data_IF_885185586789
#
_entry.id   IF_885185586789
#
_cell.length_a   1.000
_cell.length_b   1.000
_cell.length_c   1.000
_cell.angle_alpha   90.00
_cell.angle_beta   90.00
_cell.angle_gamma   90.00
#
_symmetry.space_group_name_H-M   'P 1'
#
loop_
_entity.id
_entity.type
_entity.pdbx_description
1 polymer ?
#
# COMPACT_ATOMS: atom_id res chain seq x y z
N UNK A 1 -35.70 15.89 10.19
CA UNK A 1 -35.93 14.69 9.54
C UNK A 1 -34.37 14.66 9.88
N UNK A 2 -33.80 13.67 10.55
CA UNK A 2 -32.50 13.04 10.80
C UNK A 2 -31.69 12.20 9.46
N UNK A 3 -31.16 12.81 8.85
CA UNK A 3 -30.36 12.06 7.58
C UNK A 3 -29.82 10.42 8.32
N UNK A 4 -30.74 9.68 7.23
CA UNK A 4 -29.94 8.40 7.83
C UNK A 4 -28.30 8.30 7.48
N UNK A 5 -28.30 7.77 8.10
CA UNK A 5 -26.28 7.39 8.27
C UNK A 5 -26.30 6.49 7.27
N UNK A 6 -25.23 7.03 5.79
CA UNK A 6 -25.25 6.11 4.86
C UNK A 6 -24.22 5.01 5.53
N UNK A 7 -24.78 3.93 5.03
CA UNK A 7 -23.95 2.55 5.35
C UNK A 7 -22.74 1.62 4.29
N UNK A 8 -20.90 1.69 5.19
CA UNK A 8 -20.60 1.28 3.59
C UNK A 8 -20.06 0.05 4.17
N UNK A 9 -20.15 -0.58 3.64
CA UNK A 9 -18.90 -1.90 3.17
C UNK A 9 -17.59 -1.56 3.09
N UNK A 10 -16.59 -1.94 3.78
CA UNK A 10 -15.06 -2.52 3.64
C UNK A 10 -14.81 -3.45 3.30
N UNK A 11 -14.24 -3.90 1.98
CA UNK A 11 -13.78 -5.75 1.84
C UNK A 11 -11.96 -5.62 2.15
N UNK A 12 -11.69 -5.94 3.43
CA UNK A 12 -10.53 -6.26 3.53
C UNK A 12 -10.37 -5.70 4.58
N UNK A 13 -9.16 -6.35 5.58
CA UNK A 13 -8.71 -5.64 7.02
C UNK A 13 -7.39 -5.67 6.61
N UNK A 14 -6.81 -5.30 5.80
CA UNK A 14 -5.22 -4.66 5.63
C UNK A 14 -5.17 -3.05 6.08
N UNK A 15 -3.82 -3.04 5.87
CA UNK A 15 -3.83 -1.64 6.54
C UNK A 15 -4.72 -0.35 5.44
N UNK A 16 -4.79 -0.86 4.07
CA UNK A 16 -5.79 0.32 3.57
C UNK A 16 -7.39 -0.16 3.77
N UNK A 17 -7.74 -1.14 4.00
CA UNK A 17 -8.96 -1.52 4.60
C UNK A 17 -9.05 -0.49 5.80
N UNK A 18 -8.31 -0.61 6.69
CA UNK A 18 -8.78 -0.47 8.61
C UNK A 18 -8.64 1.44 8.31
N UNK A 19 -7.78 1.80 7.20
CA UNK A 19 -7.16 3.68 7.34
C UNK A 19 -8.67 3.99 6.65
N UNK A 20 -9.27 3.39 5.70
CA UNK A 20 -10.58 3.76 4.74
C UNK A 20 -11.54 3.90 6.10
N UNK A 21 -11.96 2.32 6.54
CA UNK A 21 -12.90 2.37 7.87
C UNK A 21 -12.78 3.06 8.80
N UNK A 22 -11.60 3.61 9.55
CA UNK A 22 -11.54 4.91 10.26
C UNK A 22 -11.37 6.15 9.85
N UNK A 23 -11.50 6.55 8.33
CA UNK A 23 -11.62 7.95 7.85
C UNK A 23 -13.31 7.90 7.65
N UNK A 24 -13.61 6.67 6.85
CA UNK A 24 -15.18 6.93 7.44
C UNK A 24 -16.15 7.41 8.73
N UNK A 25 -15.61 6.53 9.43
CA UNK A 25 -16.15 6.21 10.38
C UNK A 25 -16.07 7.66 11.19
N UNK A 26 -15.11 9.01 11.09
CA UNK A 26 -14.52 9.58 11.86
C UNK A 26 -15.48 10.75 11.08
N UNK A 27 -15.90 10.40 9.73
CA UNK A 27 -17.04 11.29 8.78
C UNK A 27 -18.81 11.12 9.03
N UNK A 28 -18.52 10.35 10.16
CA UNK A 28 -20.16 10.24 10.24
C UNK A 28 -20.95 9.05 9.44
N UNK A 29 -19.83 7.88 8.76
CA UNK A 29 -20.84 6.60 8.09
C UNK A 29 -20.66 5.76 9.05
N UNK A 30 -21.91 5.00 8.75
CA UNK A 30 -21.82 3.34 9.30
C UNK A 30 -21.43 2.55 8.32
N UNK A 31 -20.30 2.01 8.88
CA UNK A 31 -19.10 1.13 8.20
C UNK A 31 -19.01 -0.53 8.95
N UNK A 32 -19.31 -1.38 8.15
CA UNK A 32 -18.87 -2.58 8.29
C UNK A 32 -17.76 -3.47 7.25
N UNK A 33 -16.67 -3.87 8.07
CA UNK A 33 -15.95 -4.56 7.53
C UNK A 33 -15.69 -5.62 6.95
N UNK A 34 -15.07 -6.35 6.19
CA UNK A 34 -15.13 -8.06 5.86
C UNK A 34 -14.10 -8.65 5.74
N UNK A 35 -13.20 -9.45 6.48
CA UNK A 35 -11.92 -10.03 6.24
C UNK A 35 -12.27 -11.39 6.13
N UNK A 36 -11.37 -12.29 4.87
CA UNK A 36 -11.66 -13.75 5.26
C UNK A 36 -10.34 -14.45 6.35
N UNK A 37 -9.94 -13.52 6.80
CA UNK A 37 -8.60 -13.89 7.64
C UNK A 37 -9.29 -13.96 9.53
N UNK A 38 -9.01 -14.93 10.43
CA UNK A 38 -9.41 -14.09 11.61
C UNK A 38 -9.42 -13.08 12.56
N UNK A 39 -8.28 -12.61 11.95
CA UNK A 39 -8.54 -11.02 12.58
C UNK A 39 -7.99 -9.87 11.32
N UNK A 40 -7.40 -8.51 12.19
CA UNK A 40 -6.84 -7.91 11.00
C UNK A 40 -5.66 -7.90 10.33
N UNK A 41 -4.81 -7.39 9.31
CA UNK A 41 -4.17 -7.09 8.99
C UNK A 41 -2.70 -8.57 9.05
N UNK A 42 -3.82 -9.72 8.64
CA UNK A 42 -2.69 -10.99 8.38
C UNK A 42 -2.72 -11.28 6.75
N UNK A 43 -2.77 -10.71 5.92
CA UNK A 43 -1.56 -10.77 4.71
C UNK A 43 -0.52 -9.61 4.46
N UNK A 44 -0.36 -9.21 3.65
CA UNK A 44 0.56 -8.13 3.16
C UNK A 44 1.36 -7.23 4.33
N UNK A 45 -0.11 -6.78 5.22
CA UNK A 45 0.38 -5.70 6.18
C UNK A 45 0.50 -6.65 7.25
N UNK A 46 1.13 -8.03 7.64
CA UNK A 46 1.66 -8.75 8.39
C UNK A 46 2.75 -9.08 8.51
N UNK A 47 3.75 -8.81 7.24
CA UNK A 47 4.89 -8.95 7.09
C UNK A 47 5.28 -8.21 5.86
N UNK A 48 6.17 -7.16 6.47
CA UNK A 48 6.74 -6.27 5.27
C UNK A 48 8.19 -5.48 5.87
N UNK A 49 8.18 -4.40 4.89
CA UNK A 49 9.84 -3.88 5.52
C UNK A 49 9.52 -2.91 6.57
N UNK A 50 8.62 -2.73 7.11
CA UNK A 50 8.23 -1.61 8.26
C UNK A 50 8.73 -0.38 7.70
N UNK A 51 8.90 -0.17 6.16
CA UNK A 51 9.46 1.42 5.91
C UNK A 51 8.44 2.38 5.66
N UNK A 52 8.31 3.16 6.40
CA UNK A 52 7.59 4.68 5.41
C UNK A 52 8.42 5.29 5.12
N UNK A 53 8.33 5.24 3.83
CA UNK A 53 9.61 5.86 3.33
C UNK A 53 8.62 6.46 1.83
N UNK A 54 8.40 7.87 2.14
CA UNK A 54 8.41 8.59 0.81
C UNK A 54 9.58 8.69 0.03
N UNK A 55 10.72 8.47 0.16
CA UNK A 55 11.77 7.87 -0.56
C UNK A 55 12.02 7.13 -1.76
N UNK A 56 11.12 5.95 -1.35
CA UNK A 56 10.10 4.92 -2.11
C UNK A 56 9.30 5.02 -2.75
N UNK A 57 9.04 6.70 -3.40
CA UNK A 57 7.68 6.27 -4.25
C UNK A 57 8.10 7.10 -5.50
N UNK A 58 8.88 6.42 -5.84
CA UNK A 58 9.70 6.47 -7.28
C UNK A 58 8.61 5.52 -7.98
N UNK A 59 7.66 5.72 -9.10
CA UNK A 59 7.38 4.66 -9.84
C UNK A 59 8.48 3.92 -10.58
N UNK A 60 8.02 2.85 -11.08
CA UNK A 60 8.75 1.94 -12.00
C UNK A 60 8.70 1.93 -13.08
N UNK A 61 7.55 2.73 -13.99
CA UNK A 61 7.50 3.14 -15.08
C UNK A 61 8.23 3.71 -16.32
N UNK A 62 9.13 2.91 -16.31
CA UNK A 62 10.32 3.47 -17.42
C UNK A 62 10.96 2.76 -18.49
N UNK A 63 11.63 2.91 -19.08
CA UNK A 63 12.07 2.08 -20.35
C UNK A 63 13.74 1.27 -19.39
N UNK A 64 14.04 1.68 -18.51
CA UNK A 64 15.07 0.71 -17.77
C UNK A 64 14.69 -0.31 -17.04
N UNK A 65 13.60 0.12 -16.50
CA UNK A 65 12.61 -1.04 -15.71
C UNK A 65 12.40 -1.93 -17.01
N UNK A 66 12.15 -1.84 -17.71
CA UNK A 66 11.46 -2.46 -18.80
C UNK A 66 12.73 -3.89 -18.96
N UNK A 67 13.73 -3.00 -19.70
CA UNK A 67 14.96 -4.07 -19.79
C UNK A 67 15.54 -4.47 -18.80
N UNK A 68 15.88 -4.15 -17.86
CA UNK A 68 16.28 -4.66 -16.05
C UNK A 68 15.07 -6.20 -16.45
N UNK A 69 13.96 -5.58 -16.66
CA UNK A 69 13.01 -7.24 -16.38
C UNK A 69 13.11 -7.92 -17.55
N UNK A 70 13.38 -7.39 -18.30
CA UNK A 70 13.70 -8.66 -19.70
C UNK A 70 15.25 -9.28 -19.78
N UNK A 71 16.25 -8.64 -19.12
CA UNK A 71 17.31 -9.29 -18.58
C UNK A 71 17.46 -10.18 -17.43
N UNK A 72 16.21 -9.73 -16.33
CA UNK A 72 16.16 -10.72 -15.40
C UNK A 72 15.59 -12.01 -15.56
N UNK A 73 14.28 -12.02 -16.71
CA UNK A 73 14.26 -13.48 -17.01
C UNK A 73 14.85 -14.50 -17.28
N UNK A 74 15.85 -14.05 -17.24
CA UNK A 74 17.22 -15.39 -18.07
C UNK A 74 18.24 -15.35 -16.75
N UNK A 75 18.40 -14.30 -16.23
CA UNK A 75 19.42 -14.71 -15.28
C UNK A 75 18.50 -15.65 -13.45
N UNK A 76 19.57 -16.79 -13.22
CA UNK A 76 19.21 -17.60 -12.43
C UNK A 76 19.50 -16.35 -10.45
N UNK A 77 18.08 -16.86 -10.04
CA UNK A 77 17.91 -15.60 -8.98
C UNK A 77 17.69 -14.46 -8.79
N UNK A 78 17.50 -14.32 -9.89
CA UNK A 78 16.27 -12.85 -10.64
C UNK A 78 15.94 -12.18 -9.17
N UNK A 79 15.30 -11.25 -9.35
CA UNK A 79 14.03 -11.06 -8.31
C UNK A 79 12.53 -10.95 -9.08
N UNK A 80 12.52 -10.37 -10.54
CA UNK A 80 11.33 -10.95 -11.33
C UNK A 80 11.18 -12.57 -12.16
N UNK A 81 10.29 -13.16 -11.38
CA UNK A 81 9.65 -14.09 -12.56
C UNK A 81 8.49 -13.65 -13.29
N UNK A 82 8.60 -13.77 -14.53
CA UNK A 82 7.05 -13.87 -14.98
C UNK A 82 6.81 -15.34 -15.68
N UNK A 83 5.68 -15.93 -15.10
CA UNK A 83 5.12 -16.97 -15.94
C UNK A 83 4.70 -16.53 -17.53
N UNK A 84 5.47 -17.90 -18.15
CA UNK A 84 5.10 -17.55 -19.64
C UNK A 84 3.77 -17.99 -19.56
N UNK A 85 2.98 -18.97 -19.14
CA UNK A 85 1.80 -19.15 -19.81
C UNK A 85 1.15 -17.95 -20.26
N UNK A 86 0.10 -17.81 -21.59
CA UNK A 86 -0.39 -17.05 -22.27
C UNK A 86 -1.32 -16.35 -21.49
N UNK A 87 -1.77 -15.09 -20.90
CA UNK A 87 -3.20 -14.39 -20.35
C UNK A 87 -3.27 -13.07 -21.02
N UNK A 88 -4.48 -12.57 -21.18
CA UNK A 88 -4.77 -11.56 -20.99
C UNK A 88 -4.94 -10.19 -20.90
N UNK A 89 -5.00 -10.38 -19.49
CA UNK A 89 -4.84 -9.99 -17.77
C UNK A 89 -3.30 -9.61 -17.83
N UNK A 90 -2.38 -10.78 -18.18
CA UNK A 90 -1.03 -10.35 -17.94
C UNK A 90 -0.80 -9.10 -19.24
N UNK A 91 -1.07 -9.63 -20.20
CA UNK A 91 -0.15 -8.62 -21.25
C UNK A 91 -1.09 -7.38 -21.32
N UNK A 92 -2.49 -7.00 -21.01
CA UNK A 92 -2.81 -6.01 -20.18
C UNK A 92 -2.04 -4.96 -19.71
N UNK A 93 -1.88 -5.71 -18.36
CA UNK A 93 -1.41 -5.10 -17.65
C UNK A 93 -0.19 -4.57 -18.12
N UNK A 94 0.54 -5.25 -19.09
CA UNK A 94 1.95 -4.87 -19.21
C UNK A 94 1.97 -4.02 -20.53
N UNK A 95 0.59 -3.83 -20.94
CA UNK A 95 0.83 -2.60 -22.07
C UNK A 95 0.25 -1.53 -21.42
N UNK A 96 -0.15 -1.37 -20.36
CA UNK A 96 -0.26 -0.16 -19.29
C UNK A 96 0.27 0.26 -18.59
N UNK A 97 1.54 -0.54 -18.24
CA UNK A 97 2.97 -0.22 -17.95
C UNK A 97 3.27 0.64 -18.89
N UNK A 98 3.66 0.06 -19.67
CA UNK A 98 4.33 0.54 -20.64
C UNK A 98 3.72 2.18 -21.40
N UNK A 99 2.47 2.24 -21.38
CA UNK A 99 1.94 3.31 -21.42
C UNK A 99 1.65 4.30 -20.89
N UNK A 100 2.37 3.83 -19.30
CA UNK A 100 2.21 4.88 -18.31
C UNK A 100 3.96 5.38 -18.00
N UNK A 101 4.72 5.12 -19.05
CA UNK A 101 5.84 5.54 -19.18
C UNK A 101 6.14 6.98 -19.46
N UNK A 102 5.75 7.64 -19.97
CA UNK A 102 5.54 8.96 -20.71
C UNK A 102 5.37 10.16 -19.09
N UNK A 103 4.57 9.27 -18.24
CA UNK A 103 3.71 10.17 -17.23
C UNK A 103 4.80 9.83 -15.92
N UNK A 104 6.26 9.05 -16.36
CA UNK A 104 7.06 8.50 -15.04
C UNK A 104 7.11 9.68 -14.14
N UNK A 105 7.53 11.22 -14.87
CA UNK A 105 7.67 12.12 -13.63
C UNK A 105 6.76 12.63 -13.03
N UNK A 106 6.01 13.12 -13.40
CA UNK A 106 4.54 13.32 -12.98
C UNK A 106 4.05 12.62 -11.88
N UNK A 107 3.77 11.27 -12.48
CA UNK A 107 3.34 10.06 -11.44
C UNK A 107 4.11 9.78 -9.86
N UNK A 108 5.50 10.12 -10.21
CA UNK A 108 6.45 10.28 -9.34
C UNK A 108 6.16 11.92 -8.63
N UNK A 109 5.88 13.06 -8.63
CA UNK A 109 5.78 13.82 -7.95
C UNK A 109 4.75 13.30 -7.17
N UNK A 110 3.39 13.64 -8.02
CA UNK A 110 1.55 12.89 -7.58
C UNK A 110 2.11 11.59 -6.20
N UNK A 111 2.48 10.69 -6.22
CA UNK A 111 3.01 9.40 -5.38
C UNK A 111 4.07 10.00 -4.09
N UNK A 112 5.31 10.39 -4.48
CA UNK A 112 6.15 11.35 -3.29
C UNK A 112 4.83 12.38 -2.23
N UNK A 113 4.03 13.20 -3.09
CA UNK A 113 3.01 14.22 -2.61
C UNK A 113 2.39 13.20 -1.60
N UNK A 114 1.65 11.96 -2.34
CA UNK A 114 0.78 10.61 -1.33
C UNK A 114 1.08 10.61 -0.24
N UNK A 115 2.67 9.99 -0.51
CA UNK A 115 3.36 9.33 0.23
C UNK A 115 3.99 10.17 1.90
N UNK A 116 4.21 11.53 1.65
CA UNK A 116 4.38 12.57 2.52
C UNK A 116 3.27 12.55 3.27
N UNK A 117 1.86 12.89 2.81
CA UNK A 117 0.61 12.91 3.53
C UNK A 117 -0.07 11.80 3.97
N UNK A 118 0.42 10.71 3.58
CA UNK A 118 0.38 9.01 4.14
C UNK A 118 0.85 9.01 5.11
N UNK A 119 2.31 9.55 5.57
CA UNK A 119 2.91 9.39 6.83
C UNK A 119 2.69 10.07 7.69
N UNK A 120 1.94 11.40 7.62
CA UNK A 120 1.44 12.50 9.24
C UNK A 120 0.20 11.90 9.25
N UNK A 121 -0.98 11.61 8.45
CA UNK A 121 -1.83 10.89 9.27
C UNK A 121 -1.52 9.41 10.29
N UNK A 122 -0.64 8.39 9.44
CA UNK A 122 0.08 7.51 10.29
C UNK A 122 0.15 8.03 11.65
N UNK A 123 1.30 8.85 11.69
CA UNK A 123 1.79 9.37 13.25
C UNK A 123 -0.27 10.00 14.06
N UNK A 124 -0.11 10.46 13.19
CA UNK A 124 -1.17 11.47 14.01
C UNK A 124 -2.90 10.59 14.14
N UNK A 125 -2.92 9.28 13.49
CA UNK A 125 -3.74 8.22 14.21
C UNK A 125 -3.45 7.63 15.06
N UNK A 126 -2.21 7.08 15.22
CA UNK A 126 -1.72 6.42 16.72
C UNK A 126 -2.07 6.61 17.75
N UNK A 127 -1.56 8.29 17.56
CA UNK A 127 -0.88 9.07 18.88
C UNK A 127 -2.61 9.96 19.14
N UNK A 128 -3.79 9.65 18.30
CA UNK A 128 -4.88 10.43 18.67
C UNK A 128 -5.96 9.02 19.26
N UNK A 129 -5.38 7.95 19.44
CA UNK A 129 -5.97 6.49 19.51
C UNK A 129 -5.37 5.71 20.50
N UNK A 130 -4.29 6.01 20.74
CA UNK A 130 -3.60 6.06 22.09
C UNK A 130 -2.80 4.09 21.73
N UNK A 131 -2.44 4.18 20.52
CA UNK A 131 -1.58 2.87 20.63
C UNK A 131 -0.13 2.95 19.92
N UNK A 132 0.67 2.37 20.41
CA UNK A 132 2.31 2.39 19.66
C UNK A 132 2.10 1.01 18.61
N UNK A 133 3.21 1.48 17.63
CA UNK A 133 3.52 0.61 16.48
C UNK A 133 5.09 0.28 16.13
N UNK A 134 5.80 0.66 17.08
CA UNK A 134 7.26 0.80 16.98
C UNK A 134 7.84 1.58 16.49
N UNK A 135 7.30 2.74 16.49
CA UNK A 135 7.53 4.01 15.35
C UNK A 135 9.23 4.70 15.75
N UNK A 136 10.12 4.21 14.95
CA UNK A 136 11.36 4.82 15.14
C UNK A 136 11.70 5.87 13.61
N UNK A 137 12.00 6.89 14.55
CA UNK A 137 11.99 7.99 13.44
C UNK A 137 13.24 8.81 13.42
N UNK A 138 14.34 8.23 12.31
CA UNK A 138 15.54 7.98 12.65
C UNK A 138 15.77 8.81 11.47
N UNK A 139 14.96 8.65 10.56
CA UNK A 139 15.23 8.55 8.50
C UNK A 139 15.58 7.55 8.09
N UNK A 140 15.49 7.31 6.90
CA UNK A 140 15.99 5.71 5.95
C UNK A 140 17.32 5.96 5.30
N UNK A 141 18.07 5.16 5.40
CA UNK A 141 19.27 5.42 4.67
C UNK A 141 19.17 4.24 3.38
N UNK A 142 19.43 4.59 3.02
CA UNK A 142 19.54 4.00 0.80
C UNK A 142 21.27 4.12 0.61
N UNK A 143 21.66 2.55 1.06
CA UNK A 143 22.91 2.24 0.60
C UNK A 143 23.75 1.77 -1.03
N UNK A 144 24.53 2.79 -1.41
CA UNK A 144 24.86 2.13 -3.38
C UNK A 144 26.50 1.38 -3.14
N UNK A 145 26.07 0.24 -3.87
CA UNK A 145 28.08 -0.41 -3.91
C UNK A 145 27.96 0.09 -5.39
N UNK A 146 27.50 0.15 -6.17
CA UNK A 146 27.19 0.52 -7.90
C UNK A 146 27.69 2.22 -7.83
N UNK A 147 28.43 2.81 -8.40
CA UNK A 147 28.71 3.95 -8.77
C UNK A 147 27.56 4.73 -9.49
N UNK A 148 27.33 3.96 -11.03
CA UNK A 148 26.13 4.26 -11.51
C UNK A 148 24.71 4.19 -11.10
N UNK A 149 24.58 3.43 -10.48
CA UNK A 149 23.41 3.09 -9.46
C UNK A 149 23.11 4.61 -8.45
N UNK A 150 24.29 4.84 -7.85
CA UNK A 150 24.26 5.88 -7.27
C UNK A 150 23.88 7.31 -7.86
N UNK A 151 24.81 7.74 -8.81
CA UNK A 151 24.92 8.80 -9.89
C UNK A 151 23.17 8.57 -10.23
N UNK A 152 22.47 7.87 -10.63
CA UNK A 152 21.22 7.52 -10.63
C UNK A 152 20.16 7.70 -10.00
N UNK A 153 20.49 7.32 -8.88
CA UNK A 153 19.77 7.90 -7.55
C UNK A 153 19.64 9.47 -7.03
N UNK A 154 21.39 9.88 -7.36
CA UNK A 154 20.90 11.26 -7.16
C UNK A 154 20.22 11.98 -8.22
N UNK A 155 19.89 11.83 -9.36
CA UNK A 155 19.10 12.50 -10.35
C UNK A 155 17.75 12.44 -9.67
N UNK A 156 17.24 10.76 -9.52
CA UNK A 156 15.77 10.96 -8.63
C UNK A 156 15.69 11.79 -7.74
N UNK A 157 16.46 12.16 -6.98
CA UNK A 157 16.62 13.08 -5.72
C UNK A 157 15.73 14.33 -6.21
N UNK A 158 16.46 14.70 -7.23
CA UNK A 158 15.82 15.90 -7.90
C UNK A 158 14.15 15.91 -8.23
N UNK A 159 13.72 14.94 -8.42
CA UNK A 159 12.55 14.28 -8.81
C UNK A 159 11.67 14.77 -7.53
N UNK A 160 11.91 13.92 -6.58
CA UNK A 160 11.84 13.56 -5.36
C UNK A 160 11.08 14.93 -4.69
N UNK A 161 12.34 15.94 -4.63
CA UNK A 161 12.09 17.23 -4.55
C UNK A 161 11.09 17.92 -4.88
N UNK A 162 11.04 18.16 -6.41
CA UNK A 162 9.60 18.78 -6.87
C UNK A 162 8.00 17.95 -6.42
N UNK A 163 8.25 16.71 -5.83
CA UNK A 163 7.14 16.41 -4.91
C UNK A 163 7.25 16.92 -3.51
N UNK A 164 8.39 17.46 -3.14
CA UNK A 164 8.65 18.53 -1.42
C UNK A 164 9.03 17.63 -0.52
N UNK A 165 9.86 16.37 -1.02
CA UNK A 165 10.59 15.32 -0.32
C UNK A 165 12.26 15.63 -0.15
N UNK A 166 12.33 15.75 0.95
CA UNK A 166 14.46 16.18 1.30
C UNK A 166 15.41 14.82 1.61
N UNK A 167 16.08 14.85 0.11
CA UNK A 167 16.83 13.54 0.36
C UNK A 167 17.96 13.71 -0.34
N UNK A 168 19.26 13.58 0.86
CA UNK A 168 20.17 13.68 0.66
C UNK A 168 21.24 13.06 0.08
N UNK A 169 22.06 13.25 -0.84
CA UNK A 169 23.12 11.81 -1.67
C UNK A 169 24.32 12.78 -0.32
N UNK A 170 24.74 11.61 0.27
CA UNK A 170 26.24 11.63 1.47
C UNK A 170 27.26 10.62 0.75
N UNK A 171 28.38 10.75 1.19
CA UNK A 171 29.59 9.94 1.17
C UNK A 171 29.19 9.21 2.01
N UNK A 172 29.90 7.99 1.72
CA UNK A 172 30.65 6.50 2.48
C UNK A 172 30.79 6.92 3.88
N UNK A 173 31.53 7.93 4.52
CA UNK A 173 31.95 8.03 5.20
C UNK A 173 30.92 8.86 6.26
N UNK A 174 30.24 9.83 5.31
CA UNK A 174 29.09 10.09 6.12
C UNK A 174 28.10 9.04 6.88
N UNK A 175 27.81 8.27 5.42
CA UNK A 175 26.79 6.90 5.86
C UNK A 175 27.22 6.27 6.98
N UNK A 176 28.40 5.89 7.03
CA UNK A 176 29.10 4.95 8.20
C UNK A 176 29.01 6.15 9.47
N UNK A 177 28.78 6.90 9.44
CA UNK A 177 28.34 7.72 10.60
C UNK A 177 26.93 7.88 11.50
N UNK A 178 26.32 7.24 10.60
CA UNK A 178 24.96 7.04 10.85
C UNK A 178 24.83 6.28 11.07
N UNK A 179 25.21 4.90 10.28
CA UNK A 179 25.37 3.29 9.94
C UNK A 179 26.54 3.18 10.27
N UNK A 180 27.36 2.69 11.49
CA UNK A 180 28.36 2.62 11.97
C UNK A 180 28.56 0.57 11.66
N UNK A 181 27.77 -0.64 11.46
CA UNK A 181 27.69 -1.88 10.65
C UNK A 181 28.08 -1.78 9.43
N UNK A 182 28.05 -0.17 8.58
CA UNK A 182 28.06 -0.80 7.30
C UNK A 182 29.67 -1.04 6.95
N UNK A 183 30.10 -2.26 6.88
CA UNK A 183 31.28 -2.85 6.61
C UNK A 183 31.97 -2.97 5.23
N UNK A 184 30.86 -3.31 4.28
CA UNK A 184 31.39 -3.21 2.85
C UNK A 184 31.48 -2.17 2.22
N UNK A 185 32.11 -2.30 0.96
CA UNK A 185 32.43 -0.80 0.10
C UNK A 185 31.43 -0.24 -0.28
N UNK A 186 31.13 0.73 -0.57
CA UNK A 186 30.30 1.37 -0.71
C UNK A 186 30.40 2.82 -1.50
N UNK A 187 29.68 3.15 -2.51
CA UNK A 187 30.30 4.42 -3.24
C UNK A 187 29.55 5.94 -2.70
N UNK A 188 28.22 5.54 -2.10
CA UNK A 188 27.81 6.35 -1.24
C UNK A 188 26.44 6.01 -1.03
N UNK A 189 25.56 6.69 0.04
CA UNK A 189 24.35 6.49 0.04
C UNK A 189 23.33 7.71 0.19
N UNK A 190 21.95 7.65 0.05
CA UNK A 190 20.64 8.40 0.16
C UNK A 190 20.45 8.77 1.42
N UNK A 191 20.10 9.36 2.11
CA UNK A 191 19.21 9.78 3.61
C UNK A 191 18.27 10.31 3.92
N UNK A 192 17.15 10.64 3.79
CA UNK A 192 15.87 10.95 4.35
C UNK A 192 15.62 10.91 5.45
N UNK A 193 15.62 11.98 6.01
CA UNK A 193 15.70 12.39 8.05
C UNK A 193 14.14 12.25 8.22
N UNK A 194 13.31 12.78 6.67
CA UNK A 194 11.60 12.88 7.51
C UNK A 194 10.89 11.42 7.23
N UNK A 195 12.03 10.34 6.47
CA UNK A 195 11.41 8.92 6.56
C UNK A 195 11.89 8.39 8.12
N UNK A 196 10.47 7.49 8.00
CA UNK A 196 10.51 6.16 9.65
C UNK A 196 10.10 4.87 9.61
N UNK A 197 10.73 4.21 10.31
CA UNK A 197 9.83 2.62 10.79
C UNK A 197 9.22 2.63 11.56
N UNK A 198 8.35 1.12 11.48
CA UNK A 198 7.32 1.00 12.29
C UNK A 198 6.66 -0.11 12.16
N UNK A 199 6.04 -1.01 13.34
CA UNK A 199 5.35 -2.04 12.42
C UNK A 199 3.66 -1.81 11.93
N UNK A 200 3.57 -2.20 10.90
CA UNK A 200 2.55 -1.96 10.27
C UNK A 200 1.31 -3.00 10.74
N UNK A 201 1.84 -4.25 10.89
CA UNK A 201 0.62 -5.18 11.81
C UNK A 201 0.54 -4.83 12.93
N UNK A 202 1.11 -3.78 13.90
CA UNK A 202 0.75 -3.98 15.08
C UNK A 202 0.06 -2.56 15.02
N UNK A 203 0.48 -1.36 13.83
CA UNK A 203 -0.26 -0.48 13.50
C UNK A 203 -1.81 -0.54 13.04
N UNK A 204 -1.95 -1.26 12.23
CA UNK A 204 -2.99 -2.09 11.53
C UNK A 204 -4.35 -2.73 12.61
N UNK A 205 -3.44 -3.76 13.41
CA UNK A 205 -4.68 -4.08 14.45
C UNK A 205 -5.23 -2.72 15.60
N UNK A 206 -3.86 -1.75 16.14
CA UNK A 206 -4.39 -0.71 17.04
C UNK A 206 -5.49 0.08 16.27
N UNK A 207 -5.21 0.24 15.12
CA UNK A 207 -6.45 1.33 14.80
C UNK A 207 -7.56 0.58 14.10
N UNK A 208 -7.53 -0.93 13.58
CA UNK A 208 -8.89 -1.88 14.00
C UNK A 208 -9.63 -2.05 15.41
N UNK A 209 -8.72 -2.36 16.74
CA UNK A 209 -9.26 -1.95 17.72
C UNK A 209 -10.00 -0.43 17.88
N UNK A 210 -8.98 0.29 17.74
CA UNK A 210 -9.68 1.96 17.59
C UNK A 210 -11.44 1.84 17.13
N UNK A 211 -11.34 1.30 15.66
CA UNK A 211 -12.75 1.63 14.77
C UNK A 211 -14.00 0.55 15.79
N UNK A 212 -13.47 -0.80 16.18
CA UNK A 212 -14.08 -0.97 16.92
C UNK A 212 -14.70 -0.69 17.84
N UNK A 213 -14.19 -0.10 18.68
CA UNK A 213 -14.23 0.79 20.64
C UNK A 213 -15.51 1.88 19.72
N UNK A 214 -15.05 2.68 18.58
CA UNK A 214 -16.13 3.84 17.81
C UNK A 214 -17.09 3.03 16.64
N UNK A 215 -17.62 1.68 16.71
CA UNK A 215 -18.58 1.74 16.71
C UNK A 215 -19.03 0.76 15.30
N UNK A 216 -17.80 0.53 14.45
CA UNK A 216 -17.16 -0.02 12.63
C UNK A 216 -17.34 -1.69 13.51
N UNK A 217 -18.30 -2.37 12.51
CA UNK A 217 -18.43 -3.76 12.76
C UNK A 217 -17.81 -4.18 11.81
N UNK A 218 -16.80 -5.54 12.44
CA UNK A 218 -16.01 -6.58 11.89
C UNK A 218 -16.56 -7.69 11.81
N UNK A 219 -16.68 -8.44 10.54
CA UNK A 219 -16.79 -9.69 9.59
C UNK A 219 -15.83 -10.08 9.39
N UNK A 220 -15.03 -10.89 10.74
CA UNK A 220 -13.63 -11.75 9.94
C UNK A 220 -14.01 -13.29 9.99
N UNK A 221 -13.14 -14.20 8.93
CA UNK A 221 -13.18 -15.22 8.72
C UNK A 221 -14.38 -15.32 7.77
N UNK A 222 -14.65 -14.64 6.51
CA UNK A 222 -15.67 -13.97 5.97
C UNK A 222 -15.34 -14.14 4.63
N UNK A 223 -15.60 -15.04 3.25
CA UNK A 223 -15.66 -14.95 2.07
C UNK A 223 -16.47 -14.57 1.68
N UNK A 224 -16.35 -13.45 0.99
CA UNK A 224 -17.49 -12.81 -0.50
C UNK A 224 -17.74 -13.40 -0.94
N UNK A 225 -19.03 -13.88 -1.80
CA UNK A 225 -19.15 -14.53 -2.58
C UNK A 225 -19.86 -13.74 -3.75
N UNK A 226 -20.44 -12.71 -3.63
CA UNK A 226 -20.75 -11.78 -4.40
C UNK A 226 -21.28 -10.58 -4.07
N UNK A 227 -21.17 -9.63 -4.95
CA UNK A 227 -21.37 -8.10 -4.53
C UNK A 227 -22.57 -7.96 -6.30
N UNK A 228 -23.82 -7.43 -5.70
CA UNK A 228 -24.61 -7.11 -6.73
C UNK A 228 -25.04 -5.50 -6.91
N UNK A 229 -24.94 -4.73 -7.98
CA UNK A 229 -25.19 -3.42 -7.57
C UNK A 229 -27.03 -3.49 -7.99
N UNK A 230 -27.48 -3.07 -6.79
CA UNK A 230 -29.37 -2.83 -6.78
C UNK A 230 -29.49 -1.47 -6.80
N UNK A 231 -29.68 -0.93 -7.98
CA UNK A 231 -30.12 0.48 -8.06
C UNK A 231 -29.60 1.31 -7.82
N UNK A 232 -29.77 2.20 -6.66
CA UNK A 232 -28.82 2.95 -5.49
C UNK A 232 -28.14 2.24 -4.22
N UNK A 233 -27.90 1.32 -4.36
CA UNK A 233 -27.58 0.42 -3.20
C UNK A 233 -26.81 -0.88 -3.89
N UNK A 234 -25.87 -1.51 -3.08
CA UNK A 234 -25.24 -2.96 -3.12
C UNK A 234 -25.14 -3.99 -2.35
N UNK A 235 -25.70 -5.13 -2.58
CA UNK A 235 -25.97 -6.52 -1.95
C UNK A 235 -24.59 -7.16 -1.90
N UNK A 236 -23.65 -7.30 -0.61
CA UNK A 236 -22.60 -7.96 -0.36
C UNK A 236 -23.27 -9.58 0.03
N UNK A 237 -23.23 -10.17 -0.47
CA UNK A 237 -23.00 -11.80 0.42
C UNK A 237 -21.98 -12.69 0.46
N UNK A 238 -21.95 -13.29 1.49
CA UNK A 238 -20.88 -13.96 2.25
C UNK A 238 -21.49 -15.41 2.66
N UNK A 239 -20.31 -16.13 2.73
CA UNK A 239 -19.93 -17.41 3.84
C UNK A 239 -19.52 -16.68 4.98
N UNK A 240 -19.72 -17.01 6.43
CA UNK A 240 -18.33 -17.29 7.47
C UNK A 240 -17.82 -18.91 7.59
N UNK A 241 -17.10 -19.08 8.50
CA UNK A 241 -16.30 -20.28 8.65
C UNK A 241 -17.09 -21.40 8.91
N UNK A 242 -18.38 -21.39 8.98
CA UNK A 242 -19.28 -22.64 8.91
C UNK A 242 -19.94 -22.80 7.56
N UNK A 243 -19.74 -22.00 6.62
CA UNK A 243 -20.33 -21.92 5.59
C UNK A 243 -21.89 -21.49 5.18
N UNK A 244 -21.75 -21.03 6.64
CA UNK A 244 -23.70 -20.22 6.44
C UNK A 244 -23.55 -19.11 5.28
N UNK A 245 -24.37 -19.23 4.88
CA UNK A 245 -24.56 -17.09 3.96
C UNK A 245 -25.45 -16.86 4.44
N UNK A 246 -24.79 -15.34 4.11
CA UNK A 246 -25.52 -14.30 4.75
C UNK A 246 -25.57 -13.48 3.73
N UNK A 247 -26.27 -12.19 3.66
CA UNK A 247 -26.15 -10.79 2.32
C UNK A 247 -26.60 -10.09 3.33
N UNK A 248 -26.17 -8.75 3.13
CA UNK A 248 -26.42 -7.41 3.60
C UNK A 248 -26.46 -6.46 2.67
N UNK A 249 -27.49 -4.94 2.88
CA UNK A 249 -27.62 -4.19 1.91
C UNK A 249 -26.47 -2.83 2.23
N UNK A 250 -26.11 -2.27 1.38
CA UNK A 250 -25.28 -0.98 1.80
C UNK A 250 -25.65 0.06 0.39
N UNK A 251 -25.25 1.03 1.13
CA UNK A 251 -25.58 2.68 0.02
C UNK A 251 -24.05 2.16 -0.62
N UNK A 252 -22.88 2.23 -0.23
CA UNK A 252 -21.24 2.02 -0.95
C UNK A 252 -20.69 1.02 -0.47
N UNK A 253 -19.79 0.89 -1.80
CA UNK A 253 -18.78 -0.33 -0.73
C UNK A 253 -16.95 0.62 -1.35
N UNK A 254 -15.92 -0.07 -0.77
CA UNK A 254 -14.74 0.03 -0.48
C UNK A 254 -14.21 -1.14 -0.78
N UNK A 255 -13.39 -1.93 -1.96
CA UNK A 255 -13.00 -3.02 -2.24
C UNK A 255 -11.29 -2.33 -1.74
N UNK A 256 -10.58 -3.17 -0.41
CA UNK A 256 -9.39 -2.86 -0.06
C UNK A 256 -8.95 -4.40 -0.03
N UNK A 257 -8.80 -5.21 -1.06
CA UNK A 257 -8.89 -6.86 -0.77
C UNK A 257 -7.40 -7.00 -1.28
N UNK A 258 -6.23 -6.12 -1.36
CA UNK A 258 -5.42 -6.05 -2.48
C UNK A 258 -5.07 -7.30 -3.55
N UNK A 259 -4.50 -7.75 -4.15
CA UNK A 259 -4.48 -8.42 -4.83
C UNK A 259 -5.86 -9.24 -5.69
N UNK A 260 -6.81 -9.32 -4.42
CA UNK A 260 -7.91 -10.08 -4.37
C UNK A 260 -8.94 -9.15 -5.26
N UNK A 261 -8.31 -7.27 -4.70
CA UNK A 261 -9.56 -6.87 -6.07
C UNK A 261 -9.96 -6.83 -6.90
N UNK A 262 -9.03 -7.54 -7.83
CA UNK A 262 -9.75 -8.10 -8.90
C UNK A 262 -10.64 -8.89 -9.09
N UNK A 263 -10.44 -9.76 -8.47
CA UNK A 263 -11.88 -10.74 -8.47
C UNK A 263 -13.27 -9.76 -7.97
N UNK A 264 -13.44 -9.17 -7.08
CA UNK A 264 -14.32 -8.27 -6.46
C UNK A 264 -14.98 -7.50 -7.61
N UNK A 265 -14.26 -6.96 -8.31
CA UNK A 265 -14.46 -5.82 -9.08
C UNK A 265 -14.70 -6.43 -10.32
N UNK A 266 -14.40 -7.41 -11.03
CA UNK A 266 -14.95 -8.16 -12.01
C UNK A 266 -16.63 -8.31 -11.51
N UNK A 267 -16.81 -9.00 -10.21
CA UNK A 267 -18.41 -9.13 -9.53
C UNK A 267 -19.36 -7.65 -10.09
N UNK A 268 -18.68 -6.61 -9.80
CA UNK A 268 -19.41 -5.29 -10.22
C UNK A 268 -19.43 -4.70 -11.87
N UNK A 269 -18.75 -5.44 -12.69
CA UNK A 269 -18.49 -5.49 -13.85
C UNK A 269 -17.05 -4.54 -14.11
N UNK A 270 -16.57 -3.89 -13.09
CA UNK A 270 -15.32 -3.09 -13.30
C UNK A 270 -13.65 -3.30 -13.18
N UNK A 271 -13.11 -3.58 -13.98
CA UNK A 271 -11.88 -3.73 -14.51
C UNK A 271 -10.75 -3.20 -13.83
N UNK A 272 -10.46 -3.80 -12.87
CA UNK A 272 -9.11 -3.17 -12.35
C UNK A 272 -7.80 -4.17 -12.80
N UNK A 273 -6.84 -3.45 -13.10
CA UNK A 273 -5.48 -4.07 -13.46
C UNK A 273 -4.67 -4.20 -12.84
N UNK A 274 -4.70 -4.59 -11.37
CA UNK A 274 -4.06 -5.45 -10.54
C UNK A 274 -3.04 -6.90 -10.62
N UNK A 275 -1.76 -6.73 -10.80
CA UNK A 275 -1.03 -8.48 -10.35
C UNK A 275 -0.45 -8.47 -10.47
#
# INVERSE_FOLDING_TARGET
MSKSEKSIAVIGAGITGITSAYSLMQRGFKVTVFDRNRYAAMETSYANGGQLSASNAEVWNKWSTVFKGMKWMFAPGAPLLINPAPSFHKYSWMTEFMAAIPHYEKNTIETVRLAIAAREHLKSHAAKEGFDFDCEDRGILHVFTDPAEFESAKKVNGLLAKGGLERHAISADEARKIEPAIQTDISGACFTPSDFTGDIHSYSVGLSEACERQGVIFNYRCNIKDIDHQGDSIDVSWTDKDNAKFSENFDNIVICAGVGSRKLADMLGDRVNIY
#
